data_IF_822541560752
#
_entry.id   IF_822541560752
#
_cell.length_a   1.000
_cell.length_b   1.000
_cell.length_c   1.000
_cell.angle_alpha   90.00
_cell.angle_beta   90.00
_cell.angle_gamma   90.00
#
_symmetry.space_group_name_H-M   'P 1'
#
loop_
_entity.id
_entity.type
_entity.pdbx_description
1 polymer ?
#
# COMPACT_ATOMS: atom_id res chain seq x y z
N UNK A 1 -6.43 13.07 -10.22
CA UNK A 1 -5.39 13.58 -9.45
C UNK A 1 -5.91 13.73 -8.49
N UNK A 2 -5.49 13.91 -6.72
CA UNK A 2 -5.75 14.61 -6.06
C UNK A 2 -5.40 15.80 -5.62
N UNK A 3 -5.18 17.07 -6.67
CA UNK A 3 -4.69 17.95 -6.90
C UNK A 3 -5.01 19.06 -5.79
N UNK A 4 -6.29 18.87 -5.52
CA UNK A 4 -7.16 20.03 -4.65
C UNK A 4 -8.23 19.14 -3.66
N UNK A 5 -7.60 18.66 -2.47
CA UNK A 5 -8.08 18.47 -1.52
C UNK A 5 -9.79 18.59 -1.06
N UNK A 6 -9.94 19.80 -1.23
CA UNK A 6 -11.13 20.52 -1.13
C UNK A 6 -12.59 20.36 -2.34
N UNK A 7 -12.02 19.44 -3.00
CA UNK A 7 -13.20 18.54 -4.36
C UNK A 7 -12.98 17.17 -3.49
N UNK A 8 -12.22 16.95 -2.51
CA UNK A 8 -12.91 15.50 -1.92
C UNK A 8 -13.50 15.56 -0.85
N UNK A 9 -13.69 16.63 -0.16
CA UNK A 9 -14.56 17.25 0.98
C UNK A 9 -15.89 17.44 0.83
N UNK A 10 -16.13 18.53 -0.72
CA UNK A 10 -17.51 19.14 -1.06
C UNK A 10 -17.89 17.42 -1.95
N UNK A 11 -17.49 16.07 -1.99
CA UNK A 11 -17.87 15.20 -2.17
C UNK A 11 -18.51 14.70 -1.19
N UNK A 12 -17.44 14.37 -0.41
CA UNK A 12 -18.06 13.90 1.27
C UNK A 12 -19.48 14.54 2.04
N UNK A 13 -18.71 15.56 1.94
CA UNK A 13 -20.28 16.38 2.33
C UNK A 13 -21.47 16.12 1.71
N UNK A 14 -21.86 15.74 0.52
CA UNK A 14 -22.70 15.44 -0.08
C UNK A 14 -22.63 13.56 -0.69
N UNK A 15 -22.55 12.64 0.47
CA UNK A 15 -23.00 11.79 0.28
C UNK A 15 -22.84 10.48 1.63
N UNK A 16 -23.17 9.84 1.67
CA UNK A 16 -23.19 9.09 3.12
C UNK A 16 -22.72 7.63 3.09
N UNK A 17 -21.62 7.72 2.53
CA UNK A 17 -20.33 6.56 2.15
C UNK A 17 -18.84 7.24 2.73
N UNK A 18 -18.11 6.26 3.72
CA UNK A 18 -17.21 6.75 4.05
C UNK A 18 -15.93 6.53 2.51
N UNK A 19 -15.65 7.63 2.88
CA UNK A 19 -13.99 7.80 1.56
C UNK A 19 -13.14 7.06 1.75
N UNK A 20 -12.62 6.60 0.37
CA UNK A 20 -11.04 5.98 0.73
C UNK A 20 -9.91 6.63 -0.66
N UNK A 21 -9.03 7.08 -0.56
CA UNK A 21 -7.76 7.76 -1.22
C UNK A 21 -6.46 7.46 -0.88
N UNK A 22 -5.79 7.03 -1.57
CA UNK A 22 -3.82 7.12 -1.13
C UNK A 22 -3.76 7.28 -2.24
N UNK A 23 -3.81 5.92 -3.38
CA UNK A 23 -2.32 5.55 -4.18
C UNK A 23 -1.25 6.35 -4.89
N UNK A 24 -2.38 7.66 -5.12
CA UNK A 24 -1.69 8.79 -5.84
C UNK A 24 -1.60 10.13 -4.68
N UNK A 25 -1.74 9.83 -3.59
CA UNK A 25 -1.01 10.98 -2.73
C UNK A 25 0.10 10.39 -1.78
N UNK A 26 0.95 11.37 -2.15
CA UNK A 26 2.42 11.12 -1.31
C UNK A 26 3.26 11.43 -0.26
N UNK A 27 3.65 11.24 0.49
CA UNK A 27 4.17 11.72 1.73
C UNK A 27 3.13 12.03 2.86
N UNK A 28 3.52 12.28 4.06
CA UNK A 28 2.81 12.80 4.86
C UNK A 28 2.04 14.49 4.44
N UNK A 29 2.96 15.40 3.64
CA UNK A 29 2.37 16.69 3.64
C UNK A 29 1.06 16.63 2.54
N UNK A 30 1.56 15.26 1.45
CA UNK A 30 0.21 15.43 0.79
C UNK A 30 -1.05 14.99 1.41
N UNK A 31 -0.97 13.67 2.59
CA UNK A 31 -2.67 13.09 3.39
C UNK A 31 -2.89 14.66 3.71
N UNK A 32 -1.51 15.36 4.57
CA UNK A 32 -2.22 16.47 5.72
C UNK A 32 -3.12 16.87 5.66
N UNK A 33 -3.64 17.80 4.29
CA UNK A 33 -4.90 18.79 4.00
C UNK A 33 -6.16 17.74 3.61
N UNK A 34 -5.99 16.30 3.39
CA UNK A 34 -7.65 15.18 3.85
C UNK A 34 -7.68 14.89 4.95
N UNK A 35 -6.62 14.95 6.16
CA UNK A 35 -6.79 14.72 7.30
C UNK A 35 -7.40 16.21 7.98
N UNK A 36 -7.11 17.49 8.14
CA UNK A 36 -7.17 18.58 8.21
C UNK A 36 -8.43 19.32 7.75
N UNK A 37 -9.18 18.48 6.71
CA UNK A 37 -10.33 18.70 6.28
C UNK A 37 -11.56 17.55 6.26
N UNK A 38 -11.09 16.20 6.90
CA UNK A 38 -11.75 15.32 7.65
C UNK A 38 -12.37 14.81 6.17
N UNK A 39 -11.70 14.76 4.68
CA UNK A 39 -12.26 14.05 4.29
C UNK A 39 -12.10 12.71 3.54
N UNK A 40 -11.64 12.03 4.18
CA UNK A 40 -11.22 10.55 3.90
C UNK A 40 -11.40 9.59 5.63
N UNK A 41 -12.05 9.17 4.98
CA UNK A 41 -12.18 7.70 6.48
C UNK A 41 -10.96 6.48 6.06
N UNK A 42 -10.70 5.76 5.17
CA UNK A 42 -9.84 4.98 4.52
C UNK A 42 -8.71 5.58 3.54
N UNK A 43 -7.38 5.37 4.55
CA UNK A 43 -6.53 5.75 3.20
C UNK A 43 -5.27 4.83 2.33
N UNK A 44 -5.16 5.19 1.89
CA UNK A 44 -4.47 3.57 0.52
C UNK A 44 -3.44 4.42 0.14
N UNK A 45 -2.21 4.19 1.20
CA UNK A 45 -0.84 4.49 0.83
C UNK A 45 -0.40 3.06 -0.15
N UNK A 46 0.11 3.56 -1.23
CA UNK A 46 1.07 2.85 -1.85
C UNK A 46 2.43 2.81 -1.64
N UNK A 47 3.18 1.77 -1.25
CA UNK A 47 4.72 1.68 -0.54
C UNK A 47 5.57 1.95 -1.52
N UNK A 48 5.57 1.67 -2.84
CA UNK A 48 6.29 1.65 -3.82
C UNK A 48 5.81 3.45 -4.61
N UNK A 49 5.04 4.22 -4.15
CA UNK A 49 4.37 5.41 -4.56
C UNK A 49 4.82 6.28 -3.72
N UNK A 50 4.53 6.70 -2.27
CA UNK A 50 3.92 7.15 -1.43
C UNK A 50 5.03 7.57 -0.47
N UNK A 51 6.31 7.05 -0.67
CA UNK A 51 7.47 7.45 0.02
C UNK A 51 7.99 6.11 0.59
N UNK A 52 7.99 4.89 -0.08
CA UNK A 52 8.43 3.54 1.09
C UNK A 52 7.73 3.44 2.36
N UNK A 53 8.45 2.59 2.54
CA UNK A 53 7.73 1.69 4.61
C UNK A 53 8.60 3.16 5.60
N UNK A 54 9.17 3.48 6.09
CA UNK A 54 9.45 4.50 6.78
C UNK A 54 8.99 5.46 6.22
N UNK A 55 7.70 6.18 5.16
CA UNK A 55 6.91 7.23 4.94
C UNK A 55 5.84 7.02 5.20
N UNK A 56 5.52 5.62 4.85
CA UNK A 56 4.15 4.97 4.45
C UNK A 56 4.05 4.83 6.23
N UNK A 57 4.69 3.89 7.26
CA UNK A 57 4.13 3.45 8.55
C UNK A 57 4.15 5.43 8.86
N UNK A 58 4.86 6.62 8.63
CA UNK A 58 4.53 7.85 9.07
C UNK A 58 3.07 8.24 8.74
N UNK A 59 2.82 8.26 7.27
CA UNK A 59 1.45 8.31 7.09
C UNK A 59 0.21 7.80 7.67
N UNK A 60 0.52 6.17 8.18
CA UNK A 60 -0.43 5.51 9.20
C UNK A 60 -0.72 5.89 10.46
N UNK A 61 0.74 6.64 10.79
CA UNK A 61 0.37 6.66 12.32
C UNK A 61 0.12 7.85 12.60
N UNK A 62 -0.20 8.99 11.35
CA UNK A 62 -0.61 10.16 11.53
C UNK A 62 -2.30 10.28 11.20
N UNK A 63 -2.20 9.61 10.18
CA UNK A 63 -3.74 8.78 10.25
C UNK A 63 -4.78 8.43 11.17
N UNK A 64 -4.18 8.08 11.85
CA UNK A 64 -4.61 6.97 13.23
C UNK A 64 -4.98 8.16 14.22
N UNK A 65 -4.56 9.46 14.23
CA UNK A 65 -5.05 10.52 15.02
C UNK A 65 -6.31 10.84 14.58
N UNK A 66 -7.15 10.69 13.60
CA UNK A 66 -7.96 11.14 12.85
C UNK A 66 -8.58 10.43 13.03
N UNK A 67 -9.24 9.24 13.38
CA UNK A 67 -9.47 8.00 13.44
C UNK A 67 -9.65 7.36 11.83
N UNK A 68 -8.95 7.64 10.90
CA UNK A 68 -8.64 7.27 9.88
C UNK A 68 -7.96 5.92 9.78
N UNK A 69 -8.93 4.77 8.74
CA UNK A 69 -8.27 3.52 8.65
C UNK A 69 -7.34 3.24 7.48
N UNK A 70 -6.89 2.38 7.79
CA UNK A 70 -5.47 2.14 6.29
C UNK A 70 -5.80 0.52 5.96
N UNK A 71 -5.95 0.95 4.49
CA UNK A 71 -6.09 -0.18 3.35
C UNK A 71 -4.70 -0.24 2.11
N UNK A 72 -3.32 -1.00 2.52
CA UNK A 72 -2.25 -0.40 1.96
C UNK A 72 -2.69 -0.54 0.44
N UNK A 73 -2.54 0.12 -0.71
CA UNK A 73 -3.19 0.00 -2.11
C UNK A 73 -1.39 -0.70 -2.47
N UNK A 74 -2.18 -2.01 -3.32
CA UNK A 74 -0.93 -2.44 -3.93
C UNK A 74 -1.74 -3.22 -5.26
N UNK A 75 -0.58 -2.74 -5.96
CA UNK A 75 -0.93 -2.77 -7.52
C UNK A 75 0.66 -3.00 -8.20
N UNK A 76 1.33 -4.14 -7.71
CA UNK A 76 2.67 -4.41 -8.38
C UNK A 76 3.17 -6.03 -7.89
N UNK A 77 4.02 -6.36 -7.85
CA UNK A 77 4.37 -7.63 -7.90
C UNK A 77 4.89 -7.87 -6.37
N UNK A 78 5.67 -9.74 -6.19
CA UNK A 78 5.33 -10.03 -5.03
C UNK A 78 6.34 -9.35 -4.15
N UNK A 79 7.24 -8.31 -3.95
CA UNK A 79 7.71 -7.60 -3.45
C UNK A 79 6.91 -6.36 -2.81
N UNK A 80 5.92 -5.77 -3.03
CA UNK A 80 4.94 -5.12 -2.76
C UNK A 80 3.94 -5.41 -2.32
N UNK A 81 3.30 -7.14 -2.56
CA UNK A 81 2.73 -7.66 -1.52
C UNK A 81 3.19 -7.93 -0.09
N UNK A 82 4.83 -8.28 -0.21
CA UNK A 82 5.45 -8.61 1.15
C UNK A 82 5.43 -7.64 2.20
N UNK A 83 6.04 -6.33 1.68
CA UNK A 83 6.20 -4.83 2.14
C UNK A 83 4.95 -4.23 2.76
N UNK A 84 3.71 -4.78 1.93
CA UNK A 84 2.17 -4.10 2.73
C UNK A 84 1.71 -5.21 3.83
N UNK A 85 2.24 -6.13 3.42
CA UNK A 85 1.66 -7.39 5.10
C UNK A 85 2.34 -6.99 5.93
N UNK A 86 3.63 -6.52 6.02
CA UNK A 86 4.57 -6.37 7.29
C UNK A 86 3.79 -5.11 7.68
N UNK A 87 3.91 -4.04 6.57
CA UNK A 87 3.13 -2.89 7.52
C UNK A 87 1.64 -2.88 8.24
N UNK A 88 1.02 -4.06 7.55
CA UNK A 88 -0.66 -3.63 7.62
C UNK A 88 -0.54 -5.01 8.94
N UNK A 89 0.41 -5.66 9.53
CA UNK A 89 0.80 -6.04 10.68
C UNK A 89 1.39 -5.23 11.98
N UNK A 90 1.90 -4.30 11.72
CA UNK A 90 2.31 -3.46 12.57
C UNK A 90 1.32 -2.36 13.26
N UNK A 91 0.33 -1.96 12.05
CA UNK A 91 0.06 -0.81 12.08
C UNK A 91 -1.39 -0.93 12.81
N UNK A 92 -1.98 -0.34 13.91
CA UNK A 92 -3.27 -0.64 14.93
C UNK A 92 -4.71 -0.09 14.49
N UNK A 93 -4.91 0.45 12.95
CA UNK A 93 -5.44 1.17 12.40
C UNK A 93 -5.91 0.24 10.71
N UNK A 94 -4.88 -1.17 10.57
CA UNK A 94 -5.25 -1.65 9.53
C UNK A 94 -7.00 -1.86 9.46
N UNK A 95 -7.53 -2.43 7.86
CA UNK A 95 -8.98 -2.44 7.79
C UNK A 95 -9.02 -3.84 6.59
N UNK A 96 -8.22 -4.03 5.37
CA UNK A 96 -8.65 -4.98 4.77
C UNK A 96 -7.24 -4.83 3.91
N UNK A 97 -6.66 -5.89 2.90
CA UNK A 97 -5.27 -5.60 2.02
C UNK A 97 -6.21 -5.45 0.85
N UNK A 98 -5.20 -5.38 -0.15
CA UNK A 98 -5.71 -5.41 -1.51
C UNK A 98 -5.17 -6.64 -2.66
N UNK A 99 -6.07 -7.32 -2.91
CA UNK A 99 -5.32 -8.52 -3.52
C UNK A 99 -5.91 -8.64 -4.94
N UNK A 100 -5.09 -8.31 -6.01
CA UNK A 100 -5.36 -8.49 -7.14
C UNK A 100 -5.44 -9.72 -8.17
N UNK A 101 -6.20 -10.26 -9.11
CA UNK A 101 -6.18 -11.47 -9.69
C UNK A 101 -4.87 -11.33 -10.37
N UNK A 102 -4.22 -10.18 -10.93
CA UNK A 102 -3.15 -10.62 -11.26
C UNK A 102 -1.70 -10.68 -10.71
N UNK A 103 -2.05 -10.71 -9.79
CA UNK A 103 -0.73 -11.48 -8.65
C UNK A 103 -1.02 -12.90 -8.72
N UNK A 104 -1.88 -13.16 -8.70
CA UNK A 104 -2.01 -14.94 -8.86
C UNK A 104 -1.47 -15.39 -10.50
N UNK A 105 -1.50 -14.59 -11.34
CA UNK A 105 -0.75 -15.00 -12.74
C UNK A 105 0.65 -15.68 -12.04
N UNK A 106 0.86 -17.04 -12.72
CA UNK A 106 2.19 -17.59 -12.80
C UNK A 106 3.25 -16.42 -13.43
N UNK A 107 3.16 -15.80 -14.27
CA UNK A 107 4.10 -14.68 -14.77
C UNK A 107 4.32 -13.97 -13.63
N UNK A 108 3.62 -13.56 -12.90
CA UNK A 108 3.71 -12.27 -11.84
C UNK A 108 4.59 -13.03 -10.44
N UNK A 109 3.80 -14.35 -9.84
CA UNK A 109 4.90 -14.87 -8.79
C UNK A 109 5.94 -15.35 -9.50
N UNK A 110 6.07 -15.80 -10.66
CA UNK A 110 7.92 -15.98 -10.61
C UNK A 110 8.67 -14.81 -10.91
N UNK A 111 8.39 -13.56 -10.43
CA UNK A 111 9.18 -12.45 -10.58
C UNK A 111 9.48 -12.29 -8.97
N UNK A 112 9.19 -13.00 -8.20
CA UNK A 112 9.70 -13.24 -6.62
C UNK A 112 9.89 -14.90 -6.06
N UNK A 113 11.09 -15.05 -5.11
CA UNK A 113 11.43 -16.15 -5.25
C UNK A 113 10.57 -16.97 -4.62
N UNK A 114 9.42 -16.08 -3.80
CA UNK A 114 8.36 -17.07 -2.61
C UNK A 114 7.06 -16.62 -2.85
N UNK A 115 6.12 -17.50 -3.00
CA UNK A 115 4.61 -17.38 -3.56
C UNK A 115 3.53 -17.08 -2.15
N UNK A 116 3.63 -15.84 -1.80
CA UNK A 116 2.71 -15.79 -0.71
C UNK A 116 1.14 -15.38 -1.70
N UNK A 117 0.60 -16.99 -1.23
CA UNK A 117 -1.09 -16.80 -1.37
C UNK A 117 -2.05 -16.65 -0.08
N UNK A 118 -3.02 -15.69 -0.51
CA UNK A 118 -4.15 -16.04 0.78
C UNK A 118 -4.61 -17.37 0.80
N UNK A 119 -4.96 -17.50 1.89
CA UNK A 119 -5.98 -19.22 1.95
C UNK A 119 -7.42 -18.41 2.23
N UNK A 120 -8.56 -19.28 2.20
CA UNK A 120 -9.48 -18.70 2.70
C UNK A 120 -9.79 -16.64 2.87
N UNK A 121 -9.28 -16.37 1.85
CA UNK A 121 -9.25 -14.89 2.16
C UNK A 121 -8.51 -14.32 3.28
N UNK A 122 -7.45 -15.14 3.82
CA UNK A 122 -6.48 -14.54 4.65
C UNK A 122 -5.12 -14.63 3.77
N UNK A 123 -3.65 -13.81 4.42
CA UNK A 123 -2.90 -13.80 4.35
C UNK A 123 -1.90 -14.20 5.38
N UNK A 124 -1.10 -15.11 5.45
CA UNK A 124 0.02 -15.49 6.82
C UNK A 124 1.08 -14.00 6.23
N UNK A 125 1.60 -13.40 7.81
CA UNK A 125 2.69 -12.14 7.31
C UNK A 125 4.28 -13.68 7.38
N UNK A 126 5.71 -12.80 5.85
CA UNK A 126 6.12 -13.76 5.99
C UNK A 126 7.14 -13.43 7.40
N UNK A 127 7.76 -14.87 7.31
CA UNK A 127 8.41 -14.95 8.51
C UNK A 127 10.12 -14.81 8.47
N UNK A 128 10.55 -14.94 6.98
CA UNK A 128 11.69 -14.60 6.94
C UNK A 128 12.80 -13.14 6.97
N UNK A 129 13.85 -13.14 7.53
CA UNK A 129 14.49 -12.06 8.10
C UNK A 129 14.13 -10.76 6.51
N UNK A 130 13.63 -9.52 7.13
CA UNK A 130 13.81 -8.09 5.86
C UNK A 130 12.50 -8.32 5.55
N UNK A 131 11.83 -8.20 4.44
CA UNK A 131 10.91 -8.10 3.89
C UNK A 131 10.50 -9.32 3.32
N UNK A 132 11.27 -10.32 3.49
CA UNK A 132 11.05 -11.89 2.99
C UNK A 132 10.71 -12.15 1.94
N UNK A 133 11.02 -11.31 1.02
CA UNK A 133 10.86 -11.28 -0.53
C UNK A 133 12.55 -10.81 -1.65
N UNK A 134 12.32 -11.36 -2.39
CA UNK A 134 13.48 -11.05 -3.50
C UNK A 134 13.07 -11.80 -4.56
N UNK A 135 14.12 -10.79 -5.93
CA UNK A 135 13.85 -11.02 -7.53
C UNK A 135 13.96 -12.66 -7.56
N UNK A 136 13.27 -13.06 -8.30
CA UNK A 136 13.99 -14.28 -9.15
C UNK A 136 15.27 -14.50 -9.76
N UNK A 137 16.08 -15.21 -10.03
CA UNK A 137 16.89 -14.89 -10.74
C UNK A 137 16.21 -15.10 -12.20
N UNK A 138 15.49 -15.44 -12.35
CA UNK A 138 15.07 -15.30 -13.77
C UNK A 138 14.05 -14.05 -14.61
N UNK A 139 13.60 -13.13 -12.98
CA UNK A 139 13.67 -11.86 -13.02
C UNK A 139 14.50 -11.02 -13.41
N UNK A 140 16.01 -11.33 -12.75
CA UNK A 140 17.08 -10.43 -12.96
C UNK A 140 17.99 -10.59 -14.21
N UNK A 141 17.85 -11.50 -14.45
CA UNK A 141 18.71 -12.10 -15.71
C UNK A 141 17.98 -11.48 -17.14
N UNK A 142 16.51 -11.79 -16.77
CA UNK A 142 15.43 -10.51 -18.12
C UNK A 142 15.42 -9.37 -17.72
N UNK A 143 16.12 -8.88 -16.79
CA UNK A 143 15.84 -7.36 -16.50
C UNK A 143 16.59 -6.32 -16.90
N UNK A 144 15.91 -5.44 -17.70
CA UNK A 144 17.29 -4.14 -18.22
C UNK A 144 17.52 -3.24 -16.98
N UNK A 145 19.16 -3.55 -16.74
CA UNK A 145 19.86 -3.49 -15.33
C UNK A 145 20.43 -2.36 -15.60
N UNK A 146 20.25 -1.44 -14.55
CA UNK A 146 21.15 0.02 -14.72
C UNK A 146 22.13 -0.46 -13.37
N UNK A 147 23.67 -0.32 -13.39
CA UNK A 147 24.03 -0.38 -11.99
C UNK A 147 24.78 1.29 -11.72
N UNK A 148 24.58 1.40 -10.30
CA UNK A 148 24.91 2.93 -9.97
C UNK A 148 26.45 2.62 -8.93
N UNK A 149 27.27 2.76 -8.93
CA UNK A 149 28.64 2.56 -8.18
C UNK A 149 29.05 3.91 -7.61
#
# INVERSE_FOLDING_TARGET
MPMNAENMKEIASRVNIPLASGERIYTRWGYRPFFDNHSLHVIQPDLGNCGGLTEGKKICDMARVYDVGVQAHVCGGPQATAAALHLEAVIPNFLIHEHHQAALLPENIRTGIYDYQPVDGYFTIPDLPGIGQELSQEAMDTAVTVTVK
#
